data_IF_293561817125
#
_entry.id   IF_293561817125
#
_cell.length_a   1.000
_cell.length_b   1.000
_cell.length_c   1.000
_cell.angle_alpha   90.00
_cell.angle_beta   90.00
_cell.angle_gamma   90.00
#
_symmetry.space_group_name_H-M   'P 1'
#
loop_
_entity.id
_entity.type
_entity.pdbx_description
1 polymer ?
#
# COMPACT_ATOMS: atom_id res chain seq x y z
N UNK A 1 20.63 -51.42 46.91
CA UNK A 1 19.39 -50.20 46.47
C UNK A 1 19.86 -48.81 45.66
N UNK A 2 19.90 -48.79 44.02
CA UNK A 2 20.35 -48.10 43.71
C UNK A 2 19.83 -46.58 43.52
N UNK A 3 20.78 -46.02 43.44
CA UNK A 3 21.02 -44.01 43.13
C UNK A 3 20.39 -44.18 41.62
N UNK A 4 19.52 -43.08 41.77
CA UNK A 4 18.99 -42.54 40.22
C UNK A 4 18.41 -40.96 40.10
N UNK A 5 19.48 -40.46 39.96
CA UNK A 5 19.59 -39.33 39.62
C UNK A 5 18.86 -38.70 38.25
N UNK A 6 17.58 -37.94 38.71
CA UNK A 6 16.79 -37.48 37.46
C UNK A 6 17.35 -36.37 36.93
N UNK A 7 18.01 -35.80 36.10
CA UNK A 7 18.47 -34.62 35.57
C UNK A 7 16.98 -34.27 34.41
N UNK A 8 16.55 -33.47 34.51
CA UNK A 8 15.36 -32.74 33.73
C UNK A 8 15.91 -31.91 32.44
N UNK A 9 16.52 -32.30 31.26
CA UNK A 9 16.45 -31.44 30.03
C UNK A 9 15.53 -31.06 29.69
N UNK A 10 15.59 -29.42 30.07
CA UNK A 10 14.38 -28.48 29.10
C UNK A 10 15.37 -28.01 27.42
N UNK A 11 14.62 -28.21 26.61
CA UNK A 11 14.97 -28.09 25.19
C UNK A 11 13.91 -27.19 25.08
N UNK A 12 14.38 -25.41 25.55
CA UNK A 12 13.75 -24.25 25.03
C UNK A 12 14.06 -24.29 23.01
N UNK A 13 12.86 -24.83 22.85
CA UNK A 13 12.98 -24.55 20.88
C UNK A 13 12.44 -22.97 20.42
N UNK A 14 13.38 -22.17 20.82
CA UNK A 14 13.20 -20.62 20.36
C UNK A 14 13.29 -20.52 18.71
N UNK A 15 11.87 -20.63 18.27
CA UNK A 15 11.67 -20.36 17.02
C UNK A 15 12.04 -19.06 16.62
N UNK A 16 13.75 -18.64 16.26
CA UNK A 16 13.58 -17.25 15.65
C UNK A 16 13.31 -17.13 14.54
N UNK A 17 12.01 -16.80 13.91
CA UNK A 17 11.32 -16.57 12.88
C UNK A 17 11.87 -15.41 11.99
N UNK A 18 12.41 -15.78 10.90
CA UNK A 18 13.10 -14.72 10.08
C UNK A 18 12.52 -14.48 9.00
N UNK A 19 12.44 -12.69 9.26
CA UNK A 19 11.50 -12.16 8.81
C UNK A 19 12.16 -11.93 6.97
N UNK A 20 11.35 -12.85 6.51
CA UNK A 20 11.44 -13.17 4.80
C UNK A 20 10.70 -12.08 4.38
N UNK A 21 11.51 -11.20 4.09
CA UNK A 21 10.52 -9.63 3.22
C UNK A 21 10.06 -10.51 1.71
N UNK A 22 8.97 -10.87 1.92
CA UNK A 22 8.21 -11.45 0.71
C UNK A 22 7.86 -9.98 0.04
N UNK A 23 8.43 -10.02 -1.60
CA UNK A 23 7.25 -8.46 -2.31
C UNK A 23 5.68 -8.58 -2.21
N UNK A 24 5.33 -7.37 -0.99
CA UNK A 24 4.00 -7.15 -1.52
C UNK A 24 3.07 -7.68 -2.77
N UNK A 25 2.73 -8.38 -3.04
CA UNK A 25 1.67 -9.05 -4.06
C UNK A 25 0.00 -8.74 -3.88
N UNK A 26 -0.11 -8.24 -4.72
CA UNK A 26 -1.62 -7.53 -4.46
C UNK A 26 -2.22 -8.85 -5.44
N UNK A 27 -3.02 -9.63 -5.12
CA UNK A 27 -4.17 -10.92 -5.76
C UNK A 27 -5.06 -10.38 -6.43
N UNK A 28 -5.80 -9.67 -5.95
CA UNK A 28 -7.27 -8.90 -6.33
C UNK A 28 -7.43 -7.71 -6.08
N UNK A 29 -7.85 -7.08 -7.10
CA UNK A 29 -8.78 -5.73 -7.18
C UNK A 29 -9.72 -5.47 -5.90
N UNK A 30 -10.10 -6.63 -4.62
CA UNK A 30 -10.56 -6.46 -3.86
C UNK A 30 -9.57 -5.77 -2.05
N UNK A 31 -8.87 -6.14 -2.24
CA UNK A 31 -7.55 -5.51 -1.70
C UNK A 31 -7.49 -4.47 -1.31
N UNK A 32 -7.57 -3.91 -2.59
CA UNK A 32 -7.73 -2.04 -2.54
C UNK A 32 -9.21 -1.32 -2.16
N UNK A 33 -9.72 -2.27 -2.20
CA UNK A 33 -11.40 -1.55 -2.02
C UNK A 33 -11.13 -0.68 -0.90
N UNK A 34 -12.44 0.52 -0.89
CA UNK A 34 -12.41 1.11 0.22
C UNK A 34 -12.15 2.55 -0.08
N UNK A 35 -11.76 3.71 0.85
CA UNK A 35 -11.99 4.67 0.79
C UNK A 35 -10.48 4.78 1.75
N UNK A 36 -9.81 5.62 0.97
CA UNK A 36 -8.09 5.89 1.59
C UNK A 36 -7.79 7.63 1.80
N UNK A 37 -7.71 8.02 2.51
CA UNK A 37 -7.01 9.43 2.28
C UNK A 37 -5.21 9.06 1.73
N UNK A 38 -4.86 10.29 0.81
CA UNK A 38 -3.46 10.17 0.61
C UNK A 38 -2.95 11.72 1.75
N UNK A 39 -2.17 10.92 2.25
CA UNK A 39 -2.00 11.89 3.89
C UNK A 39 -0.77 12.58 3.43
N UNK A 40 0.28 11.87 2.36
CA UNK A 40 1.73 12.43 1.89
C UNK A 40 1.84 11.33 0.82
N UNK A 41 3.19 12.41 0.15
CA UNK A 41 3.63 11.74 -0.98
C UNK A 41 5.53 12.46 -0.84
N UNK A 42 6.08 11.56 -1.24
CA UNK A 42 7.71 11.89 -1.88
C UNK A 42 8.08 11.40 -3.24
N UNK A 43 8.94 12.30 -3.51
CA UNK A 43 9.31 12.37 -5.17
C UNK A 43 10.61 10.82 -5.07
N UNK A 44 10.82 10.62 -4.09
CA UNK A 44 11.62 9.23 -3.87
C UNK A 44 11.80 8.93 -2.34
N UNK A 45 11.92 7.85 -1.77
CA UNK A 45 12.15 7.28 -0.84
C UNK A 45 13.18 8.09 0.20
N UNK A 46 14.80 8.90 -0.95
CA UNK A 46 15.47 9.20 -0.18
C UNK A 46 15.12 10.81 0.44
N UNK A 47 13.96 11.05 -0.22
CA UNK A 47 13.76 12.48 0.29
C UNK A 47 13.09 12.97 1.66
N UNK A 48 13.99 13.82 2.26
CA UNK A 48 13.87 13.82 3.65
C UNK A 48 12.74 14.60 4.19
N UNK A 49 11.79 15.42 3.08
CA UNK A 49 10.37 15.80 3.61
C UNK A 49 9.87 15.22 2.88
N UNK A 50 8.12 14.70 3.10
CA UNK A 50 6.87 14.35 2.71
C UNK A 50 6.34 15.84 2.18
N UNK A 51 5.53 15.77 1.01
CA UNK A 51 4.66 16.61 0.81
C UNK A 51 3.23 16.17 1.44
N UNK A 52 2.52 17.24 2.00
CA UNK A 52 1.81 16.56 2.64
C UNK A 52 0.39 16.75 1.24
N UNK A 53 -0.33 16.05 1.72
CA UNK A 53 -1.77 15.57 0.34
C UNK A 53 -3.25 15.75 1.53
N UNK A 54 -4.15 15.84 0.42
CA UNK A 54 -5.55 15.65 0.98
C UNK A 54 -6.41 15.38 0.05
N UNK A 55 -6.25 14.78 -1.02
CA UNK A 55 -6.72 13.97 -1.93
C UNK A 55 -7.36 12.85 -1.15
N UNK A 56 -8.21 12.25 -1.66
CA UNK A 56 -9.35 10.72 -1.52
C UNK A 56 -9.14 10.19 -2.37
N UNK A 57 -8.68 8.94 -2.53
CA UNK A 57 -9.07 7.80 -3.64
C UNK A 57 -10.25 6.85 -2.66
N UNK A 58 -11.11 6.34 -3.97
CA UNK A 58 -12.08 5.59 -3.17
C UNK A 58 -12.21 4.72 -4.60
N UNK A 59 -11.59 3.63 -4.27
CA UNK A 59 -11.92 2.18 -5.06
C UNK A 59 -13.05 1.65 -5.05
N UNK A 60 -13.53 1.60 -5.86
CA UNK A 60 -14.67 0.46 -5.57
C UNK A 60 -15.50 0.23 -7.31
N UNK A 61 -15.75 -2.01 -7.34
CA UNK A 61 -16.06 -2.02 -8.50
C UNK A 61 -15.33 -1.73 -9.82
N UNK A 62 -13.85 -2.13 -9.49
CA UNK A 62 -12.66 -1.78 -10.72
C UNK A 62 -12.80 -0.23 -10.97
N UNK A 63 -13.36 0.77 -10.16
CA UNK A 63 -13.15 2.26 -10.42
C UNK A 63 -12.62 2.90 -9.27
N UNK A 64 -11.44 3.77 -9.42
CA UNK A 64 -11.06 4.54 -8.88
C UNK A 64 -11.59 6.25 -9.09
N UNK A 65 -11.83 6.57 -8.30
CA UNK A 65 -12.50 8.34 -8.00
C UNK A 65 -11.73 8.87 -7.13
N UNK A 66 -10.92 9.95 -7.74
CA UNK A 66 -9.74 10.73 -6.60
C UNK A 66 -10.82 12.42 -6.46
N UNK A 67 -11.25 12.29 -5.08
CA UNK A 67 -11.41 13.44 -4.91
C UNK A 67 -10.85 14.29 -3.93
N UNK A 68 -11.10 15.45 -3.80
CA UNK A 68 -10.42 16.92 -3.02
C UNK A 68 -9.06 16.89 -3.22
N UNK A 69 -8.99 17.38 -4.72
CA UNK A 69 -7.55 17.34 -4.81
C UNK A 69 -7.05 18.82 -4.98
N UNK A 70 -6.19 19.04 -3.71
CA UNK A 70 -5.85 20.58 -3.62
C UNK A 70 -5.30 21.13 -5.57
N UNK A 71 -5.73 22.11 -5.74
CA UNK A 71 -5.16 23.29 -6.90
C UNK A 71 -5.65 24.50 -7.26
N UNK A 72 -4.49 25.40 -6.60
CA UNK A 72 -4.83 26.80 -6.71
C UNK A 72 -5.42 27.72 -5.49
N UNK A 73 -5.71 27.05 -4.30
CA UNK A 73 -6.50 27.61 -3.39
C UNK A 73 -7.85 26.90 -3.73
N UNK A 74 -8.21 26.24 -4.90
CA UNK A 74 -9.36 25.37 -4.64
C UNK A 74 -9.26 23.88 -4.59
N UNK A 75 -10.53 23.14 -4.42
CA UNK A 75 -10.49 21.58 -4.86
C UNK A 75 -10.98 21.34 -5.77
N UNK A 76 -10.65 20.12 -6.19
CA UNK A 76 -11.67 19.21 -7.60
C UNK A 76 -11.35 18.15 -7.50
N UNK A 77 -12.37 17.43 -7.97
CA UNK A 77 -12.61 15.98 -8.03
C UNK A 77 -12.46 15.54 -9.76
N UNK A 78 -11.65 14.54 -9.43
CA UNK A 78 -11.56 13.71 -11.21
C UNK A 78 -13.05 12.60 -10.85
N UNK A 79 -13.34 12.30 -12.66
CA UNK A 79 -14.33 11.58 -12.74
C UNK A 79 -13.76 10.07 -12.57
N UNK A 80 -14.73 9.18 -12.00
CA UNK A 80 -14.37 7.69 -12.15
C UNK A 80 -13.45 7.25 -13.22
N UNK A 81 -12.32 6.58 -13.00
CA UNK A 81 -11.81 5.92 -13.99
C UNK A 81 -11.57 4.48 -13.77
N UNK A 82 -10.92 3.68 -14.68
CA UNK A 82 -10.57 2.20 -14.23
C UNK A 82 -9.60 2.02 -13.50
N UNK A 83 -9.65 0.90 -12.35
CA UNK A 83 -8.57 0.47 -12.05
C UNK A 83 -8.51 -1.35 -12.19
N UNK A 84 -6.81 -1.33 -12.44
CA UNK A 84 -6.76 -2.96 -12.49
C UNK A 84 -5.64 -3.12 -11.48
N UNK A 85 -5.55 -4.75 -10.93
CA UNK A 85 -4.45 -5.54 -10.83
C UNK A 85 -3.97 -6.65 -11.53
N UNK A 86 -2.62 -6.60 -11.64
CA UNK A 86 -1.90 -7.02 -13.00
C UNK A 86 -0.67 -7.55 -12.51
N UNK A 87 0.09 -8.28 -12.23
CA UNK A 87 1.16 -8.77 -12.08
C UNK A 87 1.97 -8.46 -10.32
N UNK A 88 0.94 -8.35 -9.47
CA UNK A 88 0.97 -7.67 -8.39
C UNK A 88 0.90 -6.25 -8.19
N UNK A 89 0.91 -5.33 -9.53
CA UNK A 89 0.81 -3.93 -9.33
C UNK A 89 -0.15 -3.57 -9.73
N UNK A 90 -0.74 -2.11 -8.88
CA UNK A 90 -2.16 -1.11 -9.26
C UNK A 90 -1.93 -0.59 -10.16
N UNK A 91 -2.75 -0.92 -11.30
CA UNK A 91 -2.50 0.09 -12.46
C UNK A 91 -4.00 1.11 -12.32
N UNK A 92 -3.89 2.37 -12.80
CA UNK A 92 -4.89 3.57 -12.72
C UNK A 92 -4.79 4.05 -14.13
N UNK A 93 -6.24 3.83 -14.51
CA UNK A 93 -6.51 4.61 -15.97
C UNK A 93 -6.01 6.11 -15.62
N UNK A 94 -5.86 7.16 -17.14
CA UNK A 94 -5.55 8.22 -16.84
C UNK A 94 -7.01 8.89 -17.13
N UNK A 95 -7.09 10.37 -16.45
CA UNK A 95 -8.37 10.81 -17.07
C UNK A 95 -8.13 11.14 -18.38
N UNK A 96 -9.47 11.00 -19.40
CA UNK A 96 -9.53 10.91 -20.55
C UNK A 96 -8.72 10.13 -21.75
N UNK A 97 -7.71 9.41 -20.96
CA UNK A 97 -7.31 8.10 -22.00
C UNK A 97 -7.46 7.22 -21.36
N UNK A 98 -6.41 6.14 -22.54
CA UNK A 98 -6.32 4.51 -22.30
C UNK A 98 -5.29 4.33 -21.79
N UNK A 99 -3.96 5.25 -20.68
CA UNK A 99 -2.94 4.86 -20.61
C UNK A 99 -2.95 4.67 -19.04
N UNK A 100 -2.49 3.65 -18.53
CA UNK A 100 -2.30 3.43 -17.36
C UNK A 100 -1.22 3.95 -16.58
N UNK A 101 -1.06 4.47 -15.53
CA UNK A 101 0.06 4.75 -14.37
C UNK A 101 0.22 3.75 -13.80
N UNK A 102 0.96 3.11 -13.38
CA UNK A 102 1.39 1.61 -12.65
C UNK A 102 2.20 2.03 -11.61
N UNK A 103 1.34 1.10 -10.35
CA UNK A 103 2.47 1.41 -8.99
C UNK A 103 2.48 -0.30 -8.35
N UNK A 104 3.58 -0.05 -8.14
CA UNK A 104 4.06 -0.97 -6.76
C UNK A 104 3.45 -1.14 -5.60
N UNK A 105 2.93 -2.24 -5.34
CA UNK A 105 2.32 -1.59 -3.79
C UNK A 105 3.71 -2.25 -3.02
N UNK A 106 4.00 -1.13 -1.84
CA UNK A 106 5.21 -1.66 -1.24
C UNK A 106 4.57 -2.01 0.19
N UNK A 107 3.69 -1.79 0.44
CA UNK A 107 2.88 -2.18 1.91
C UNK A 107 1.02 -2.57 1.63
N UNK A 108 0.47 -2.98 2.36
CA UNK A 108 -1.15 -2.89 1.91
C UNK A 108 -1.18 -3.76 3.30
N UNK A 109 -2.09 -3.01 4.36
CA UNK A 109 -3.01 -3.22 5.30
C UNK A 109 -3.96 -3.48 5.48
N UNK A 110 -4.90 -3.58 6.50
CA UNK A 110 -6.71 -3.10 6.76
C UNK A 110 -6.65 -1.74 6.91
N UNK A 111 -5.74 -0.76 7.13
CA UNK A 111 -5.35 0.62 7.65
C UNK A 111 -4.36 1.82 6.43
N UNK A 112 -3.59 0.88 6.32
CA UNK A 112 -2.49 1.48 5.32
C UNK A 112 -2.30 1.04 4.36
N UNK A 113 -1.59 1.97 3.13
CA UNK A 113 -1.43 1.32 1.96
C UNK A 113 -0.26 2.28 1.61
N UNK A 114 0.94 1.86 0.88
CA UNK A 114 2.36 2.47 0.69
C UNK A 114 2.12 2.02 -1.23
N UNK A 115 2.53 2.79 -1.59
CA UNK A 115 2.40 2.51 -3.28
C UNK A 115 3.63 3.59 -3.72
N UNK A 116 4.67 3.06 -4.87
CA UNK A 116 5.30 3.39 -5.84
C UNK A 116 5.01 3.82 -6.77
N UNK A 117 5.02 4.85 -7.51
CA UNK A 117 5.21 5.42 -8.74
C UNK A 117 5.74 4.52 -9.92
N UNK A 118 5.73 4.43 -10.95
CA UNK A 118 6.87 4.11 -12.06
C UNK A 118 8.00 4.84 -11.90
N UNK A 119 8.00 6.05 -12.19
CA UNK A 119 9.14 7.08 -11.37
C UNK A 119 9.98 7.67 -10.74
N UNK A 120 9.09 6.64 -9.47
CA UNK A 120 10.05 6.53 -8.07
C UNK A 120 9.75 6.83 -6.95
N UNK A 121 8.04 7.95 -7.11
CA UNK A 121 7.58 8.17 -6.41
C UNK A 121 6.72 7.44 -5.25
N UNK A 122 6.68 7.73 -3.64
CA UNK A 122 5.89 7.33 -3.08
C UNK A 122 4.37 8.00 -2.55
N UNK A 123 3.85 6.83 -2.05
CA UNK A 123 2.46 7.82 -2.15
C UNK A 123 1.84 6.55 -0.53
N UNK A 124 1.48 7.79 0.37
CA UNK A 124 1.12 7.23 1.64
C UNK A 124 -0.26 7.27 2.00
N UNK A 125 -1.06 6.24 2.08
CA UNK A 125 -2.12 6.40 2.43
C UNK A 125 -2.49 5.40 3.75
N UNK A 126 -3.49 6.38 4.50
CA UNK A 126 -4.26 5.71 5.59
C UNK A 126 -5.98 5.26 4.98
N UNK A 127 -6.80 4.35 5.67
CA UNK A 127 -7.94 4.01 5.28
C UNK A 127 -9.05 5.36 6.03
N UNK A 128 -9.94 5.25 5.37
CA UNK A 128 -10.85 6.46 6.53
C UNK A 128 -12.12 5.45 6.60
#
# INVERSE_FOLDING_TARGET
MNKLTLAAWMIGLTVFGTAVYADVTIQSPSEVNGTWKLDSSKNSLTDKQALPREDTWVFKDGKVTILHIPREGKYYDQPPVAYEVEDGKLKVANVGNSRFENYTVVDLDATKMTLKGKFGGYYYFSKK
#
